data_IF_686993091185
#
_entry.id   IF_686993091185
#
_cell.length_a   1.000
_cell.length_b   1.000
_cell.length_c   1.000
_cell.angle_alpha   90.00
_cell.angle_beta   90.00
_cell.angle_gamma   90.00
#
_symmetry.space_group_name_H-M   'P 1'
#
loop_
_entity.id
_entity.type
_entity.pdbx_description
1 polymer ?
#
# COMPACT_ATOMS: atom_id res chain seq x y z
N UNK A 1 -1.67 -11.17 -45.79
CA UNK A 1 -2.05 -10.49 -45.10
C UNK A 1 -2.04 -11.50 -43.91
N UNK A 2 -1.20 -12.01 -42.76
CA UNK A 2 -0.57 -13.08 -42.03
C UNK A 2 -1.64 -12.68 -40.63
N UNK A 3 -2.61 -12.86 -40.59
CA UNK A 3 -3.60 -13.37 -39.21
C UNK A 3 -2.91 -13.98 -38.56
N UNK A 4 -1.46 -13.44 -37.65
CA UNK A 4 -1.34 -14.16 -36.73
C UNK A 4 -2.05 -13.47 -35.22
N UNK A 5 -2.55 -14.29 -34.70
CA UNK A 5 -3.23 -14.52 -33.11
C UNK A 5 -2.90 -13.30 -32.52
N UNK A 6 -3.89 -12.63 -32.25
CA UNK A 6 -2.90 -11.11 -31.21
C UNK A 6 -3.01 -11.72 -30.03
N UNK A 7 -3.62 -12.71 -29.65
CA UNK A 7 -3.96 -13.22 -28.41
C UNK A 7 -2.42 -14.02 -27.67
N UNK A 8 -2.24 -13.30 -26.39
CA UNK A 8 -1.07 -13.67 -25.38
C UNK A 8 -1.37 -14.46 -24.31
N UNK A 9 -0.69 -15.26 -24.10
CA UNK A 9 -0.54 -16.18 -22.66
C UNK A 9 0.40 -16.04 -21.86
N UNK A 10 -0.31 -15.32 -20.78
CA UNK A 10 1.07 -14.97 -19.45
C UNK A 10 0.69 -16.15 -18.12
N UNK A 11 1.61 -16.94 -18.15
CA UNK A 11 1.86 -17.24 -16.52
C UNK A 11 1.60 -16.24 -15.29
N UNK A 12 0.41 -16.42 -14.55
CA UNK A 12 0.31 -14.78 -13.86
C UNK A 12 0.27 -15.68 -12.24
N UNK A 13 0.82 -17.26 -12.44
CA UNK A 13 0.60 -17.86 -10.69
C UNK A 13 2.09 -17.18 -9.76
N UNK A 14 2.30 -16.68 -9.96
CA UNK A 14 3.39 -15.31 -9.31
C UNK A 14 3.44 -14.08 -9.93
N UNK A 15 1.91 -13.55 -9.22
CA UNK A 15 1.49 -12.13 -9.82
C UNK A 15 2.48 -11.12 -10.10
N UNK A 16 3.20 -10.69 -9.42
CA UNK A 16 4.25 -9.93 -9.61
C UNK A 16 5.48 -9.97 -10.48
N UNK A 17 5.24 -11.37 -11.00
CA UNK A 17 6.68 -12.13 -12.02
C UNK A 17 5.91 -12.52 -13.26
N UNK A 18 5.08 -11.98 -14.15
CA UNK A 18 4.20 -12.91 -14.75
C UNK A 18 5.54 -12.69 -16.06
N UNK A 19 5.18 -13.90 -16.87
CA UNK A 19 6.17 -14.74 -17.91
C UNK A 19 5.00 -14.71 -19.63
N UNK A 20 5.92 -14.31 -20.26
CA UNK A 20 4.99 -14.77 -21.55
C UNK A 20 5.14 -15.92 -22.19
N UNK A 21 4.43 -17.02 -22.32
CA UNK A 21 4.24 -18.40 -22.42
C UNK A 21 4.12 -18.51 -24.10
N UNK A 22 5.18 -18.97 -24.56
CA UNK A 22 5.34 -19.47 -25.89
C UNK A 22 3.68 -20.28 -26.47
N UNK A 23 2.87 -19.64 -27.56
CA UNK A 23 1.93 -20.33 -28.16
C UNK A 23 2.32 -20.66 -29.29
N UNK A 24 1.53 -21.62 -29.52
CA UNK A 24 1.19 -22.14 -31.41
C UNK A 24 -0.32 -21.46 -32.13
N UNK A 25 -0.41 -21.69 -32.56
CA UNK A 25 -1.89 -21.11 -33.62
C UNK A 25 -2.19 -22.29 -35.22
N UNK A 26 -3.37 -22.44 -34.79
CA UNK A 26 -4.10 -23.21 -35.70
C UNK A 26 -5.31 -23.84 -35.24
N UNK A 27 -5.76 -23.69 -36.90
CA UNK A 27 -7.72 -23.68 -36.91
C UNK A 27 -8.21 -22.67 -36.23
N UNK A 28 -7.85 -21.60 -35.96
CA UNK A 28 -8.46 -20.29 -34.91
C UNK A 28 -8.31 -21.09 -33.57
N UNK A 29 -7.20 -21.72 -33.22
CA UNK A 29 -7.06 -22.04 -31.94
C UNK A 29 -5.72 -21.77 -31.26
N UNK A 30 -5.97 -20.66 -30.45
CA UNK A 30 -4.14 -20.96 -29.74
C UNK A 30 -3.95 -21.60 -28.63
N UNK A 31 -2.93 -22.56 -28.50
CA UNK A 31 -2.34 -23.78 -27.90
C UNK A 31 -1.38 -23.10 -27.39
N UNK A 32 -0.96 -23.53 -25.84
CA UNK A 32 0.31 -23.98 -25.38
C UNK A 32 0.27 -25.10 -24.13
N UNK A 33 1.68 -25.68 -23.88
CA UNK A 33 1.70 -25.97 -23.28
C UNK A 33 2.59 -26.24 -22.21
N UNK A 34 1.98 -26.35 -20.84
CA UNK A 34 3.41 -25.58 -19.44
C UNK A 34 3.82 -26.56 -19.30
N UNK A 35 5.21 -25.77 -18.60
CA UNK A 35 6.53 -26.59 -18.45
C UNK A 35 6.43 -27.82 -17.66
N UNK A 36 5.12 -27.70 -16.34
CA UNK A 36 5.14 -28.63 -15.58
C UNK A 36 4.16 -29.44 -15.10
N UNK A 37 3.73 -30.57 -14.20
CA UNK A 37 1.99 -30.51 -13.91
C UNK A 37 2.19 -30.05 -12.43
N UNK A 38 2.59 -28.96 -12.33
CA UNK A 38 2.15 -27.79 -11.08
C UNK A 38 1.29 -26.82 -11.33
N UNK A 39 0.13 -26.67 -10.01
CA UNK A 39 -1.00 -25.88 -10.50
C UNK A 39 -0.59 -24.38 -10.66
N UNK A 40 -0.94 -24.15 -11.93
CA UNK A 40 -0.51 -22.93 -12.23
C UNK A 40 -1.46 -22.10 -12.95
N UNK A 41 -1.54 -20.80 -12.81
CA UNK A 41 -2.50 -19.82 -12.97
C UNK A 41 -2.13 -19.55 -13.91
N UNK A 42 -2.75 -18.93 -15.67
CA UNK A 42 -2.93 -18.22 -16.76
C UNK A 42 -4.01 -17.23 -17.23
N UNK A 43 -3.43 -16.41 -17.47
CA UNK A 43 -4.23 -15.29 -18.54
C UNK A 43 -3.91 -14.96 -19.67
N UNK A 44 -4.95 -15.34 -20.14
CA UNK A 44 -5.49 -15.09 -21.96
C UNK A 44 -5.61 -13.48 -22.26
N UNK A 45 -5.25 -13.17 -23.12
CA UNK A 45 -5.89 -11.65 -23.75
C UNK A 45 -5.12 -11.20 -24.82
N UNK A 46 -5.84 -10.63 -26.17
CA UNK A 46 -6.19 -9.73 -27.06
C UNK A 46 -4.70 -8.26 -27.10
N UNK A 47 -3.81 -8.19 -26.93
CA UNK A 47 -2.59 -6.77 -26.49
C UNK A 47 -3.45 -5.90 -27.30
N UNK A 48 -4.34 -5.44 -28.18
CA UNK A 48 -5.11 -4.81 -29.39
C UNK A 48 -6.54 -4.93 -28.94
N UNK A 49 -6.80 -4.79 -27.73
CA UNK A 49 -8.32 -4.25 -27.06
C UNK A 49 -7.97 -3.55 -26.26
N UNK A 50 -8.88 -2.78 -26.05
CA UNK A 50 -8.59 -1.39 -25.18
C UNK A 50 -9.06 -1.85 -24.03
N UNK A 51 -7.76 -1.96 -23.36
CA UNK A 51 -7.33 -2.03 -21.86
C UNK A 51 -8.02 -0.45 -20.77
N UNK A 52 -8.51 -0.77 -19.96
CA UNK A 52 -9.08 0.41 -18.97
C UNK A 52 -7.32 1.23 -18.67
N UNK A 53 -7.21 2.06 -18.99
CA UNK A 53 -6.52 3.16 -19.36
C UNK A 53 -6.33 4.33 -17.89
N UNK A 54 -5.65 4.16 -16.89
CA UNK A 54 -5.87 4.71 -15.57
C UNK A 54 -6.24 6.50 -15.94
N UNK A 55 -6.75 6.88 -15.19
CA UNK A 55 -6.89 8.77 -14.90
C UNK A 55 -6.00 8.88 -14.06
N UNK A 56 -5.02 10.55 -14.80
CA UNK A 56 -4.63 11.06 -14.23
C UNK A 56 -5.06 11.72 -12.81
N UNK A 57 -4.96 11.64 -11.80
CA UNK A 57 -5.92 12.09 -10.39
C UNK A 57 -4.81 13.34 -10.09
N UNK A 58 -3.79 13.48 -9.73
CA UNK A 58 -2.94 14.68 -8.97
C UNK A 58 -1.67 14.14 -9.35
N UNK A 59 -0.70 15.20 -9.25
CA UNK A 59 0.37 15.52 -8.82
C UNK A 59 0.86 15.42 -7.42
N UNK A 60 1.85 14.14 -7.16
CA UNK A 60 2.57 14.06 -5.22
C UNK A 60 3.30 14.58 -5.76
N UNK A 61 3.63 15.64 -4.52
CA UNK A 61 5.05 16.67 -4.25
C UNK A 61 6.08 15.21 -3.62
N UNK A 62 7.74 15.84 -3.93
CA UNK A 62 8.50 14.41 -3.28
C UNK A 62 8.49 14.66 -2.06
N UNK A 63 8.58 13.04 -1.41
CA UNK A 63 8.68 13.07 0.10
C UNK A 63 9.84 11.47 0.08
N UNK A 64 10.21 11.57 0.99
CA UNK A 64 11.46 10.43 1.42
C UNK A 64 11.29 9.98 2.64
N UNK A 65 10.22 9.79 3.68
CA UNK A 65 9.77 8.96 4.67
C UNK A 65 11.08 8.11 5.05
N UNK A 66 11.63 7.30 3.97
CA UNK A 66 12.56 6.53 4.24
C UNK A 66 14.27 7.20 4.67
N UNK A 67 13.74 8.18 4.07
CA UNK A 67 15.25 9.02 4.90
C UNK A 67 15.00 9.70 6.66
N UNK A 68 13.91 9.34 6.88
CA UNK A 68 13.66 9.71 8.69
C UNK A 68 14.63 9.27 9.23
N UNK A 69 14.96 9.63 10.60
CA UNK A 69 16.19 9.24 11.44
C UNK A 69 14.71 8.51 12.54
N UNK A 70 15.17 7.53 13.13
CA UNK A 70 14.25 6.43 14.12
C UNK A 70 13.61 7.65 14.92
N UNK A 71 12.73 7.51 15.16
CA UNK A 71 12.03 8.55 16.43
C UNK A 71 11.42 7.41 17.64
N UNK A 72 11.74 7.91 19.02
CA UNK A 72 11.04 6.89 19.57
C UNK A 72 9.60 6.94 19.62
N UNK A 73 8.77 7.90 19.45
CA UNK A 73 7.40 8.45 19.23
C UNK A 73 7.37 8.74 17.55
N UNK A 74 6.36 7.93 16.87
CA UNK A 74 5.36 8.01 16.04
C UNK A 74 3.91 8.45 15.99
N UNK A 75 4.21 9.86 15.50
CA UNK A 75 2.38 9.99 15.47
C UNK A 75 2.03 9.64 13.70
N UNK A 76 1.15 9.24 13.63
CA UNK A 76 0.33 9.31 12.39
C UNK A 76 -1.00 10.14 12.12
N UNK A 77 -1.12 10.62 11.26
CA UNK A 77 -2.09 11.94 11.39
C UNK A 77 -3.05 11.91 10.09
N UNK A 78 -4.32 12.26 10.02
CA UNK A 78 -4.81 12.98 8.57
C UNK A 78 -4.25 14.48 8.59
N UNK A 79 -4.01 14.90 6.89
CA UNK A 79 -4.18 16.63 6.84
C UNK A 79 -4.83 17.01 7.85
N UNK A 80 -5.83 17.14 8.24
CA UNK A 80 -6.92 18.06 8.67
C UNK A 80 -6.31 18.17 10.22
N UNK A 81 -5.65 17.38 11.28
CA UNK A 81 -5.11 17.58 12.34
C UNK A 81 -3.95 17.28 12.13
N UNK A 82 -2.65 17.33 11.37
CA UNK A 82 -1.11 17.80 11.37
C UNK A 82 -1.18 19.07 12.42
N UNK A 83 -1.71 19.96 12.58
CA UNK A 83 -1.63 21.38 13.06
C UNK A 83 -1.91 20.62 15.05
N UNK A 84 -2.86 20.30 15.15
CA UNK A 84 -3.06 19.60 16.30
C UNK A 84 -1.95 18.37 17.09
N UNK A 85 -1.57 17.60 16.11
CA UNK A 85 -0.81 16.68 16.30
C UNK A 85 0.72 17.27 16.49
N UNK A 86 1.24 18.14 15.29
CA UNK A 86 2.43 18.77 16.04
C UNK A 86 2.78 19.64 17.49
N UNK A 87 1.59 19.78 17.67
CA UNK A 87 1.14 20.40 19.23
C UNK A 87 1.46 19.37 20.52
N UNK A 88 0.89 18.17 20.36
CA UNK A 88 0.77 17.30 20.92
C UNK A 88 2.46 16.75 20.83
N UNK A 89 3.26 16.55 19.74
CA UNK A 89 4.51 16.21 19.48
C UNK A 89 5.50 17.05 20.09
N UNK A 90 5.10 18.61 20.32
CA UNK A 90 5.83 19.75 20.85
C UNK A 90 5.76 18.87 22.23
N UNK A 91 4.79 18.61 22.78
CA UNK A 91 5.11 18.30 24.48
C UNK A 91 5.99 17.18 24.87
N UNK A 92 5.98 16.02 24.06
CA UNK A 92 6.79 15.29 24.09
C UNK A 92 8.28 15.79 23.86
N UNK A 93 8.42 16.24 22.98
CA UNK A 93 9.58 16.88 22.50
C UNK A 93 10.34 17.21 23.39
N UNK A 94 9.62 18.77 24.74
CA UNK A 94 10.14 19.54 25.87
C UNK A 94 10.26 18.45 26.86
N UNK A 95 9.55 16.82 26.53
CA UNK A 95 10.00 15.77 27.64
C UNK A 95 11.33 15.07 27.35
N UNK A 96 11.83 15.32 25.99
CA UNK A 96 12.86 14.79 25.72
C UNK A 96 12.94 13.60 24.58
N UNK A 97 11.99 13.36 24.03
CA UNK A 97 11.62 12.39 23.15
C UNK A 97 11.74 12.97 22.01
N UNK A 98 12.58 11.58 20.94
CA UNK A 98 12.35 12.38 19.11
C UNK A 98 11.01 11.90 18.91
N UNK A 99 10.06 12.82 18.47
CA UNK A 99 9.20 13.03 17.99
C UNK A 99 9.02 12.95 16.44
N UNK A 100 8.32 12.20 15.59
CA UNK A 100 8.02 12.04 14.08
C UNK A 100 6.24 12.54 13.85
N UNK A 101 5.93 13.54 13.18
CA UNK A 101 4.62 13.82 12.74
C UNK A 101 4.40 13.07 11.09
N UNK A 102 3.66 12.30 11.10
CA UNK A 102 3.65 11.88 9.81
C UNK A 102 1.96 11.76 9.34
N UNK A 103 2.09 12.23 8.11
CA UNK A 103 0.44 12.29 7.25
C UNK A 103 0.15 10.86 6.72
N UNK A 104 -0.77 10.16 7.36
CA UNK A 104 -0.99 9.24 6.46
C UNK A 104 -1.17 8.72 5.41
N UNK A 105 -1.08 9.73 4.75
CA UNK A 105 -1.43 9.75 2.88
C UNK A 105 0.26 9.64 2.37
N UNK A 106 1.01 10.18 2.79
CA UNK A 106 2.56 10.54 2.68
C UNK A 106 2.89 8.70 2.80
N UNK A 107 2.53 7.86 3.83
CA UNK A 107 3.09 6.45 4.23
C UNK A 107 2.10 5.59 3.55
N UNK A 108 1.19 5.71 2.94
CA UNK A 108 0.17 5.17 1.80
C UNK A 108 1.08 5.74 0.71
N UNK A 109 2.09 7.02 -0.18
CA UNK A 109 2.24 6.71 -1.19
C UNK A 109 3.45 5.94 -1.25
N UNK A 110 4.43 5.87 0.02
CA UNK A 110 5.73 4.91 -0.07
C UNK A 110 5.52 3.34 0.30
N UNK A 111 4.90 3.34 1.17
CA UNK A 111 4.46 1.63 1.90
C UNK A 111 3.27 0.96 1.32
N UNK A 112 2.20 1.71 -0.08
CA UNK A 112 1.28 1.18 -0.23
C UNK A 112 1.09 1.62 -1.99
N UNK A 113 1.96 1.58 -2.30
CA UNK A 113 1.48 2.24 -3.62
C UNK A 113 0.82 3.40 -4.02
N UNK A 114 1.01 3.96 -2.83
CA UNK A 114 -1.18 5.45 -2.55
C UNK A 114 -1.72 4.46 -2.56
N UNK A 115 -2.11 3.24 -2.13
CA UNK A 115 -3.34 2.60 -2.14
C UNK A 115 -3.78 2.69 -0.46
N UNK A 116 -5.02 3.72 -0.03
CA UNK A 116 -5.21 3.76 1.19
C UNK A 116 -5.30 2.15 2.17
N UNK A 117 -3.86 1.44 2.90
CA UNK A 117 -4.19 0.42 3.27
C UNK A 117 -3.61 0.35 4.68
N UNK A 118 -4.09 0.28 5.67
CA UNK A 118 -3.41 0.10 7.29
C UNK A 118 -2.17 -0.67 7.69
N UNK A 119 -1.66 -1.78 6.31
CA UNK A 119 -0.97 -2.43 6.48
C UNK A 119 0.54 -1.55 6.14
N UNK A 120 0.11 -0.18 5.81
CA UNK A 120 1.51 0.53 5.59
C UNK A 120 1.77 1.30 6.61
N UNK A 121 1.11 1.50 8.01
CA UNK A 121 1.56 1.87 9.10
C UNK A 121 2.46 0.80 9.76
N UNK A 122 2.20 -0.61 9.78
CA UNK A 122 3.24 -1.51 10.33
C UNK A 122 4.29 -1.11 9.54
N UNK A 123 4.14 -1.57 8.14
CA UNK A 123 5.78 -1.46 7.38
C UNK A 123 6.36 -0.06 7.62
N UNK A 124 6.20 1.25 7.81
CA UNK A 124 6.73 2.10 8.30
C UNK A 124 7.70 1.93 9.31
N UNK A 125 6.59 1.41 10.12
CA UNK A 125 7.13 1.00 11.59
C UNK A 125 8.16 -0.08 11.92
N UNK A 126 7.63 -1.30 11.26
CA UNK A 126 8.93 -2.15 10.90
C UNK A 126 10.08 -1.72 10.26
N UNK A 127 10.02 -0.75 9.71
CA UNK A 127 11.17 -0.16 8.58
C UNK A 127 12.17 0.26 9.90
N UNK A 128 11.69 1.21 10.75
CA UNK A 128 11.92 1.91 11.88
C UNK A 128 12.91 0.98 12.87
N UNK A 129 11.82 -0.08 13.24
CA UNK A 129 12.15 -1.12 13.64
C UNK A 129 13.89 -2.25 13.47
N UNK A 130 13.35 -2.56 11.67
CA UNK A 130 14.57 -3.45 11.53
C UNK A 130 15.92 -2.67 11.03
N UNK A 131 15.92 -1.22 10.87
CA UNK A 131 16.84 -0.42 10.88
C UNK A 131 17.80 0.23 11.93
N UNK A 132 16.83 -0.37 13.59
CA UNK A 132 16.80 -0.10 14.95
C UNK A 132 18.37 -1.50 15.09
N UNK A 133 18.19 -2.36 14.70
CA UNK A 133 19.38 -3.61 14.62
C UNK A 133 19.28 -4.52 16.05
N UNK A 134 18.62 -4.30 16.68
CA UNK A 134 18.81 -5.10 17.76
C UNK A 134 18.87 -3.73 19.10
N UNK A 135 19.30 -2.36 18.26
CA UNK A 135 19.49 -1.48 19.66
C UNK A 135 18.32 -1.02 20.28
N UNK A 136 18.56 -1.62 21.41
CA UNK A 136 17.48 -1.20 22.40
C UNK A 136 17.15 0.55 22.43
N UNK A 137 18.15 1.14 22.65
CA UNK A 137 18.24 2.61 22.84
C UNK A 137 17.91 3.62 21.77
N UNK A 138 17.43 2.81 20.29
CA UNK A 138 16.92 3.98 19.22
C UNK A 138 16.10 3.08 18.36
N UNK A 139 15.22 2.15 18.93
CA UNK A 139 13.95 1.48 18.29
C UNK A 139 13.20 2.17 18.79
N UNK A 140 11.82 2.65 17.56
CA UNK A 140 11.10 2.89 18.05
C UNK A 140 10.16 2.44 19.20
N UNK A 141 9.59 3.13 20.28
CA UNK A 141 8.89 2.88 21.54
C UNK A 141 7.32 3.10 21.34
N UNK A 142 6.84 4.29 20.99
CA UNK A 142 5.68 4.61 20.84
C UNK A 142 5.06 4.83 19.48
N UNK A 143 3.35 4.65 19.18
CA UNK A 143 2.74 4.62 18.07
C UNK A 143 1.75 5.42 18.52
N UNK A 144 1.11 6.57 18.15
CA UNK A 144 -0.10 7.32 18.40
C UNK A 144 -0.47 7.35 16.89
N UNK A 145 -1.66 6.96 17.26
CA UNK A 145 -2.65 6.92 15.66
C UNK A 145 -3.39 8.43 16.63
N UNK A 146 -2.91 9.64 15.63
CA UNK A 146 -3.93 10.86 16.23
C UNK A 146 -5.04 11.15 15.32
N UNK A 147 -6.56 10.43 15.25
CA UNK A 147 -7.65 11.02 15.13
C UNK A 147 -8.32 9.76 15.22
N UNK A 148 -9.76 10.07 14.76
CA UNK A 148 -10.74 9.18 14.67
C UNK A 148 -10.58 7.90 13.50
N UNK A 149 -11.00 7.00 13.82
CA UNK A 149 -11.08 4.89 12.97
C UNK A 149 -12.44 4.26 13.26
N UNK A 150 -12.85 4.39 12.21
CA UNK A 150 -13.95 3.33 11.88
C UNK A 150 -13.89 1.71 12.08
N UNK A 151 -14.45 0.90 12.30
CA UNK A 151 -14.56 -0.62 11.72
C UNK A 151 -14.08 -1.06 10.08
N UNK A 152 -15.64 -0.15 9.85
CA UNK A 152 -15.81 0.22 8.23
C UNK A 152 -14.76 0.94 7.65
N UNK A 153 -13.73 0.66 7.14
CA UNK A 153 -13.10 1.34 5.81
C UNK A 153 -13.51 1.70 4.85
N UNK A 154 -14.23 0.94 4.53
CA UNK A 154 -14.79 0.87 3.43
C UNK A 154 -16.35 1.91 3.53
N UNK A 155 -16.28 2.92 2.75
CA UNK A 155 -17.46 3.60 2.79
C UNK A 155 -19.10 3.34 2.14
N UNK A 156 -19.14 2.28 2.49
CA UNK A 156 -20.30 1.46 2.50
C UNK A 156 -21.55 1.33 2.72
N UNK A 157 -20.96 2.40 4.10
CA UNK A 157 -22.12 3.00 5.00
C UNK A 157 -22.45 4.01 5.22
N UNK A 158 -22.15 5.01 3.66
CA UNK A 158 -22.38 6.51 3.95
C UNK A 158 -23.65 7.15 4.80
N UNK A 159 -24.73 6.18 4.73
CA UNK A 159 -26.04 6.93 5.71
C UNK A 159 -25.81 6.87 7.35
N UNK A 160 -25.15 5.77 7.98
CA UNK A 160 -25.09 5.80 9.62
C UNK A 160 -24.15 6.62 9.90
N UNK A 161 -22.94 6.64 9.73
CA UNK A 161 -21.69 7.61 10.31
C UNK A 161 -21.21 8.89 9.05
N UNK A 162 -21.04 9.90 9.92
CA UNK A 162 -20.74 10.85 9.49
C UNK A 162 -18.83 11.19 8.50
N UNK A 163 -18.80 11.43 7.40
CA UNK A 163 -17.76 11.33 6.62
C UNK A 163 -16.50 11.57 7.42
N UNK A 164 -16.81 12.44 8.64
CA UNK A 164 -15.54 12.67 9.67
C UNK A 164 -15.25 11.97 10.47
N UNK A 165 -15.68 10.58 10.63
CA UNK A 165 -15.82 9.51 11.72
C UNK A 165 -14.50 8.21 11.29
N UNK A 166 -14.37 8.35 9.97
CA UNK A 166 -12.97 7.55 8.97
C UNK A 166 -11.68 8.46 9.08
N UNK A 167 -11.22 9.01 9.92
CA UNK A 167 -10.16 9.86 9.70
C UNK A 167 -9.16 9.13 9.39
N UNK A 168 -8.70 7.74 10.12
CA UNK A 168 -7.28 6.74 10.29
C UNK A 168 -8.19 5.38 9.85
N UNK A 169 -6.99 4.58 8.79
CA UNK A 169 -7.68 3.52 8.27
C UNK A 169 -7.27 2.74 9.66
N UNK A 170 -8.27 1.53 9.73
CA UNK A 170 -8.04 0.34 11.33
C UNK A 170 -7.71 -0.54 10.51
N UNK A 171 -6.86 -1.75 11.37
CA UNK A 171 -6.68 -2.89 10.66
C UNK A 171 -7.28 -3.76 11.90
N UNK A 172 -8.50 -4.76 11.18
CA UNK A 172 -9.32 -5.61 11.69
C UNK A 172 -8.85 -6.97 11.54
N UNK A 173 -8.43 -8.25 12.65
CA UNK A 173 -8.31 -9.34 12.17
C UNK A 173 -9.88 -10.34 13.07
N UNK A 174 -9.75 -11.41 12.39
CA UNK A 174 -10.79 -12.34 12.92
C UNK A 174 -10.48 -12.92 14.38
N UNK A 175 -9.12 -12.50 14.67
CA UNK A 175 -8.25 -12.90 15.67
C UNK A 175 -8.18 -12.25 16.96
N UNK A 176 -9.04 -11.02 16.94
CA UNK A 176 -8.86 -10.23 17.99
C UNK A 176 -9.84 -9.72 18.90
#
# INVERSE_FOLDING_TARGET
>A
SSDLPSTLVWDVTTPHRPKNITTSFDNNTTSFTPEDAQLREFIAFDPEQNFPSPSFVRQIENQNLHALNIPELTIITPAALQTEAERVAQLHREEGLTVAVIEQEKIFNEFSSGTPDASAYRRLMKMFYDRAEGNENVRPRYLLLFGDGSYNNRKSMEKLHSPECNMLLTYQSKTS
#
